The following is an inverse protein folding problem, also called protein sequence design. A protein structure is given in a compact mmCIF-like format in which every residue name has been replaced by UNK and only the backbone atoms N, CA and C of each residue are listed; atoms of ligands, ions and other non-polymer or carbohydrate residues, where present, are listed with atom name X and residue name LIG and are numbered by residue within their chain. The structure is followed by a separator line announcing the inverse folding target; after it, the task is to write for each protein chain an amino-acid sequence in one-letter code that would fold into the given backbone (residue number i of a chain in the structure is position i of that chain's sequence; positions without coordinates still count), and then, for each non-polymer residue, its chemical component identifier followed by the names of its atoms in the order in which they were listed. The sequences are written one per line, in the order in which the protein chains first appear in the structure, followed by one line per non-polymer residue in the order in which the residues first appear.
data_IF_572082231032
#
_entry.id   IF_572082231032
#
_cell.length_a   1.000
_cell.length_b   1.000
_cell.length_c   1.000
_cell.angle_alpha   90.00
_cell.angle_beta   90.00
_cell.angle_gamma   90.00
#
_symmetry.space_group_name_H-M   'P 1'
#
loop_
_entity.id
_entity.type
_entity.pdbx_description
1 polymer ?
#
# COMPACT_ATOMS: atom_id res chain seq x y z
N UNK A 1 -0.17 -3.25 13.60
CA UNK A 1 0.49 -1.92 13.90
C UNK A 1 -0.39 -0.75 15.16
N UNK A 2 0.47 -0.27 15.58
CA UNK A 2 -0.62 0.66 16.71
C UNK A 2 -1.08 2.09 16.09
N UNK A 3 -2.00 2.70 16.67
CA UNK A 3 -2.69 4.03 15.84
C UNK A 3 -1.46 5.13 16.03
N UNK A 4 -1.14 5.47 14.86
CA UNK A 4 -0.25 6.82 14.52
C UNK A 4 1.17 6.36 13.99
N UNK A 5 1.16 5.21 13.60
CA UNK A 5 2.51 4.76 12.91
C UNK A 5 2.08 4.90 11.41
N UNK A 6 2.38 5.12 10.82
CA UNK A 6 3.15 5.97 9.51
C UNK A 6 4.09 5.04 8.30
N UNK A 7 3.42 4.33 7.25
CA UNK A 7 4.40 4.24 6.70
C UNK A 7 4.62 4.40 5.26
N UNK A 8 3.30 5.41 4.72
CA UNK A 8 3.80 6.42 3.55
C UNK A 8 2.51 7.67 4.23
N UNK A 9 3.08 9.07 3.57
CA UNK A 9 1.98 10.00 3.78
C UNK A 9 2.24 10.65 3.09
N UNK A 10 0.54 11.33 2.46
CA UNK A 10 0.23 11.65 1.40
C UNK A 10 1.04 13.79 1.65
N UNK A 11 1.44 13.75 0.66
CA UNK A 11 1.91 15.30 0.25
C UNK A 11 3.23 14.93 1.25
N UNK A 12 3.59 13.91 1.61
CA UNK A 12 5.39 14.07 1.69
C UNK A 12 5.82 12.93 0.61
N UNK A 13 7.53 13.65 0.95
CA UNK A 13 8.38 12.80 -0.26
C UNK A 13 8.24 10.91 0.07
N UNK A 14 8.10 10.51 -0.95
CA UNK A 14 8.45 8.62 -0.70
C UNK A 14 9.60 8.64 -0.54
N UNK A 15 10.06 7.41 0.59
CA UNK A 15 11.12 6.85 1.04
C UNK A 15 11.66 6.33 -0.04
N UNK A 16 12.53 5.75 0.23
CA UNK A 16 13.44 4.79 -0.69
C UNK A 16 13.01 3.31 -1.18
N UNK A 17 12.03 3.04 0.38
CA UNK A 17 10.85 1.70 0.02
C UNK A 17 10.34 1.98 -0.53
N UNK A 18 9.17 2.98 0.04
CA UNK A 18 7.91 3.21 -1.31
C UNK A 18 8.40 3.40 -2.44
N UNK A 19 9.40 4.40 -3.13
CA UNK A 19 9.71 4.53 -3.96
C UNK A 19 9.94 2.85 -4.66
N UNK A 20 10.89 2.38 -4.32
CA UNK A 20 11.31 0.75 -5.14
C UNK A 20 10.37 0.05 -5.40
N UNK A 21 9.42 -0.21 -3.66
CA UNK A 21 8.04 -0.75 -4.17
C UNK A 21 7.46 -0.39 -5.06
N UNK A 22 6.78 1.01 -5.44
CA UNK A 22 6.07 1.53 -6.09
C UNK A 22 6.46 1.03 -7.64
N UNK A 23 7.92 1.60 -7.91
CA UNK A 23 8.65 1.52 -9.22
C UNK A 23 8.49 0.24 -10.13
N UNK A 24 9.14 -1.33 -9.29
CA UNK A 24 9.79 -2.28 -8.99
C UNK A 24 8.85 -2.97 -8.87
N UNK A 25 7.97 -3.15 -7.59
CA UNK A 25 7.21 -4.43 -7.07
C UNK A 25 8.02 -4.95 -5.69
N UNK A 26 9.54 -4.35 -5.98
CA UNK A 26 10.82 -4.94 -5.05
C UNK A 26 10.56 -4.52 -3.63
N UNK A 27 10.06 -5.47 -2.58
CA UNK A 27 9.45 -5.10 -0.81
C UNK A 27 11.01 -4.51 -0.37
N UNK A 28 12.22 -4.50 -0.83
CA UNK A 28 13.41 -4.19 -0.51
C UNK A 28 13.88 -2.77 -0.65
N UNK A 29 13.71 -1.54 0.00
CA UNK A 29 14.24 -1.79 1.43
C UNK A 29 12.67 -1.38 1.73
N UNK A 30 11.60 -1.44 1.82
CA UNK A 30 10.05 -1.43 2.67
C UNK A 30 10.07 -2.31 3.30
N UNK A 31 10.34 -3.22 3.46
CA UNK A 31 10.21 -4.65 4.12
C UNK A 31 11.49 -3.84 5.58
N UNK A 32 12.42 -3.37 5.27
CA UNK A 32 13.56 -2.66 6.44
C UNK A 32 13.12 -2.16 6.84
N UNK A 33 12.40 -1.31 6.44
CA UNK A 33 11.61 0.27 6.80
C UNK A 33 10.41 -0.32 8.09
N UNK A 34 9.62 -1.47 7.75
CA UNK A 34 8.83 -1.63 8.07
C UNK A 34 9.33 -2.79 9.55
N UNK A 35 10.60 -3.30 9.28
CA UNK A 35 10.96 -3.81 10.38
C UNK A 35 11.63 -3.28 11.48
N UNK A 36 12.30 -1.55 11.16
CA UNK A 36 12.22 -0.77 11.81
C UNK A 36 11.36 -0.25 12.47
N UNK A 37 10.69 -0.52 12.37
CA UNK A 37 8.97 0.29 12.86
C UNK A 37 8.67 -0.32 14.20
N UNK A 38 8.66 -2.14 13.90
CA UNK A 38 8.58 -2.59 14.60
C UNK A 38 9.53 -3.05 15.41
N UNK A 39 10.47 -3.02 15.32
CA UNK A 39 11.84 -2.97 16.19
C UNK A 39 11.87 -1.79 17.22
N UNK A 40 11.20 -0.98 16.73
CA UNK A 40 10.91 0.20 17.47
C UNK A 40 9.79 0.32 18.24
N UNK A 41 8.51 -1.02 18.39
CA UNK A 41 7.16 -1.19 18.99
C UNK A 41 6.48 -0.62 18.37
N UNK A 42 6.62 -0.20 16.96
CA UNK A 42 5.03 0.32 16.88
C UNK A 42 5.05 -0.96 15.76
N UNK A 43 4.58 -1.88 15.87
CA UNK A 43 4.05 -2.52 14.98
C UNK A 43 4.01 -3.78 15.43
N UNK A 44 3.52 -5.15 15.21
CA UNK A 44 3.60 -6.20 15.22
C UNK A 44 4.45 -7.72 14.53
N UNK A 45 3.69 -7.79 13.68
CA UNK A 45 4.24 -8.30 12.09
C UNK A 45 4.18 -7.46 10.57
N UNK A 46 5.21 -8.08 10.15
CA UNK A 46 5.88 -7.94 8.59
C UNK A 46 5.28 -8.76 7.87
N UNK A 47 4.67 -8.17 7.02
CA UNK A 47 4.14 -9.46 5.90
C UNK A 47 4.81 -8.78 4.59
N UNK A 48 4.68 -10.11 3.46
CA UNK A 48 5.13 -9.78 1.98
C UNK A 48 4.22 -10.68 1.24
N UNK A 49 3.27 -10.46 0.30
CA UNK A 49 2.60 -10.95 -0.46
C UNK A 49 3.72 -11.77 -1.49
N UNK A 50 2.86 -12.72 -2.33
CA UNK A 50 2.96 -13.36 -3.22
C UNK A 50 2.86 -11.96 -4.87
N UNK A 51 3.58 -12.36 -5.56
CA UNK A 51 3.52 -11.43 -6.59
C UNK A 51 2.16 -12.58 -7.52
N UNK A 52 1.32 -10.89 -8.05
CA UNK A 52 0.24 -11.33 -9.16
C UNK A 52 0.81 -11.35 -10.04
N UNK A 53 0.38 -12.20 -11.17
CA UNK A 53 0.85 -12.26 -12.66
C UNK A 53 -0.50 -11.41 -13.75
N UNK A 54 -1.83 -11.64 -12.87
CA UNK A 54 -2.55 -11.35 -13.57
C UNK A 54 -4.00 -10.28 -12.62
N UNK A 55 -3.90 -9.18 -13.29
CA UNK A 55 -5.19 -8.28 -12.46
C UNK A 55 -6.49 -8.82 -11.84
N UNK A 56 -6.95 -9.86 -11.82
CA UNK A 56 -8.30 -10.92 -11.42
C UNK A 56 -7.47 -11.87 -10.39
N UNK A 57 -6.73 -12.10 -10.46
CA UNK A 57 -5.47 -13.02 -9.12
C UNK A 57 -5.38 -12.77 -7.66
N UNK A 58 -5.94 -13.50 -6.94
CA UNK A 58 -5.32 -13.11 -5.81
C UNK A 58 -5.03 -13.74 -5.09
N UNK A 59 -3.83 -13.59 -3.74
CA UNK A 59 -3.56 -13.96 -2.41
C UNK A 59 -4.23 -14.01 -1.22
N UNK A 60 -3.93 -14.82 -0.68
CA UNK A 60 -3.73 -14.98 0.58
C UNK A 60 -2.79 -15.46 2.06
N UNK A 61 -2.48 -14.32 2.64
CA UNK A 61 -1.57 -14.63 4.00
C UNK A 61 -2.14 -14.64 4.86
N UNK A 62 -1.75 -15.08 6.01
CA UNK A 62 -1.64 -14.62 7.68
C UNK A 62 -1.29 -13.49 8.36
N UNK A 63 -1.51 -12.79 8.89
CA UNK A 63 -1.43 -11.39 9.30
C UNK A 63 -1.40 -11.54 11.16
N UNK A 64 -0.89 -11.40 12.13
CA UNK A 64 -0.99 -11.45 13.23
C UNK A 64 -1.52 -10.37 13.93
N UNK A 65 -2.48 -9.87 14.47
CA UNK A 65 -3.14 -8.83 15.37
C UNK A 65 -3.50 -8.75 16.64
N UNK A 66 -3.18 -7.97 17.92
CA UNK A 66 -3.59 -7.81 19.17
C UNK A 66 -3.98 -6.56 19.61
N UNK A 67 -4.44 -6.43 20.50
CA UNK A 67 -5.28 -5.44 21.28
C UNK A 67 -4.15 -4.24 21.29
N UNK A 68 -3.11 -4.26 21.51
CA UNK A 68 -2.10 -3.35 21.16
C UNK A 68 -1.35 -3.06 19.54
N UNK A 69 -1.85 -3.80 18.81
CA UNK A 69 -1.73 -3.42 17.53
C UNK A 69 -2.78 -3.64 16.40
N UNK A 70 -4.24 -3.20 16.75
CA UNK A 70 -4.85 -3.80 15.94
C UNK A 70 -5.43 -3.17 14.49
N UNK A 71 -4.15 -2.44 14.06
CA UNK A 71 -4.06 -2.28 12.40
C UNK A 71 -3.85 -2.83 11.73
N UNK A 72 -4.29 -2.13 10.40
CA UNK A 72 -3.56 -3.48 9.54
C UNK A 72 -3.25 -2.09 8.08
N UNK A 73 -1.83 -2.23 7.32
CA UNK A 73 -1.30 -1.48 6.34
C UNK A 73 -1.10 -1.69 5.53
N UNK A 74 -1.56 -1.81 3.93
CA UNK A 74 -0.81 -2.82 3.26
C UNK A 74 -0.74 -2.12 1.81
N UNK A 75 0.81 -2.53 1.46
CA UNK A 75 0.78 -1.32 -0.19
C UNK A 75 1.16 -2.21 -0.86
N UNK A 76 1.11 -2.29 -2.35
CA UNK A 76 1.16 -3.14 -3.51
C UNK A 76 1.47 -2.07 -4.76
N UNK A 77 2.86 -2.43 -5.55
CA UNK A 77 2.93 -1.80 -6.55
C UNK A 77 1.38 -2.35 -8.02
N UNK A 78 0.88 -1.35 -8.55
CA UNK A 78 0.20 -1.78 -9.83
C UNK A 78 1.08 -2.20 -11.20
N UNK A 79 1.36 -2.97 -11.36
CA UNK A 79 2.07 -3.61 -12.19
C UNK A 79 1.40 -3.83 -14.00
N UNK A 80 2.28 -2.86 -14.85
CA UNK A 80 3.62 -2.25 -15.16
C UNK A 80 2.68 -0.60 -14.53
N UNK A 81 3.87 -0.45 -14.34
CA UNK A 81 3.28 0.79 -13.88
C UNK A 81 4.57 2.46 -13.89
N UNK A 82 4.84 3.46 -13.98
CA UNK A 82 5.75 4.46 -13.47
C UNK A 82 6.03 4.56 -12.10
N UNK A 83 4.92 4.47 -11.09
CA UNK A 83 5.15 4.47 -9.95
C UNK A 83 3.88 4.77 -9.53
N UNK A 84 3.21 3.64 -9.46
CA UNK A 84 1.77 3.85 -8.92
C UNK A 84 1.54 2.74 -7.63
N UNK A 85 0.91 2.62 -6.79
CA UNK A 85 0.83 1.54 -6.13
C UNK A 85 -0.99 2.03 -5.28
N UNK A 86 -1.19 0.58 -4.79
CA UNK A 86 -2.65 0.70 -4.29
C UNK A 86 -2.19 0.76 -2.76
N UNK A 87 -3.18 1.30 -1.54
CA UNK A 87 -2.68 0.72 -0.23
C UNK A 87 -4.55 0.78 0.31
N UNK A 88 -3.96 -0.05 1.46
CA UNK A 88 -5.09 0.21 2.65
C UNK A 88 -4.32 0.63 3.75
N UNK A 89 -4.79 1.97 4.60
CA UNK A 89 -4.29 2.39 5.49
C UNK A 89 -5.15 2.15 6.70
N UNK A 90 -4.35 2.08 8.16
CA UNK A 90 -5.13 2.07 9.30
C UNK A 90 -5.99 1.42 9.56
N UNK A 91 -6.38 0.37 8.85
CA UNK A 91 -7.77 -0.69 8.64
C UNK A 91 -7.74 -0.99 10.31
N UNK A 92 -8.79 -1.09 11.16
CA UNK A 92 -9.16 -1.56 12.31
C UNK A 92 -9.82 -2.74 12.35
N UNK A 93 -9.31 -4.16 12.35
CA UNK A 93 -10.03 -5.28 12.75
C UNK A 93 -10.77 -5.50 14.21
N UNK A 94 -10.65 -4.59 14.41
CA UNK A 94 -11.55 -4.43 16.17
C UNK A 94 -12.85 -3.39 15.70
N UNK A 95 -13.81 -3.52 16.32
CA UNK A 95 -14.88 -2.44 16.42
C UNK A 95 -15.06 -2.29 18.13
N UNK A 96 -14.55 -1.35 18.96
CA UNK A 96 -14.11 -1.47 20.33
C UNK A 96 -13.52 -2.72 20.70
N UNK A 97 -14.11 -3.52 21.76
CA UNK A 97 -13.26 -4.74 22.71
C UNK A 97 -13.58 -5.62 21.73
N UNK A 98 -14.31 -6.15 20.45
CA UNK A 98 -14.35 -7.26 19.26
C UNK A 98 -14.01 -7.21 18.36
N UNK A 99 -13.43 -8.47 17.82
CA UNK A 99 -12.22 -8.17 16.38
C UNK A 99 -13.38 -8.77 15.64
N UNK A 100 -13.36 -7.89 14.45
CA UNK A 100 -14.68 -8.70 13.12
C UNK A 100 -13.89 -9.96 12.81
N UNK A 101 -15.16 -10.33 12.13
CA UNK A 101 -15.06 -11.80 11.65
C UNK A 101 -14.94 -11.50 10.17
N UNK A 102 -15.01 -10.58 9.43
CA UNK A 102 -14.98 -10.41 7.74
C UNK A 102 -14.88 -8.85 7.42
N UNK A 103 -13.93 -8.25 7.02
CA UNK A 103 -14.15 -7.20 6.89
C UNK A 103 -13.74 -6.75 5.13
N UNK A 104 -14.04 -6.35 4.18
CA UNK A 104 -13.88 -5.77 2.96
C UNK A 104 -12.97 -4.24 2.37
N UNK A 105 -12.13 -3.97 2.21
CA UNK A 105 -11.94 -2.73 2.20
C UNK A 105 -11.62 -2.47 0.54
N UNK A 106 -11.91 -1.55 0.06
CA UNK A 106 -11.22 -1.04 -1.20
C UNK A 106 -10.51 -0.14 -1.42
N UNK A 107 -9.17 -0.22 -2.44
CA UNK A 107 -7.95 0.15 -2.25
C UNK A 107 -7.55 1.90 -2.62
N UNK A 108 -7.26 2.35 -2.01
CA UNK A 108 -7.13 3.97 -3.08
C UNK A 108 -5.72 3.51 -3.46
N UNK A 109 -5.82 3.95 -4.68
CA UNK A 109 -4.52 4.75 -5.53
C UNK A 109 -3.50 5.98 -5.58
N UNK A 110 -2.28 5.26 -5.33
CA UNK A 110 -1.47 6.57 -5.48
C UNK A 110 -0.47 6.93 -5.99
N UNK A 111 -0.08 8.04 -6.88
CA UNK A 111 0.88 8.17 -7.12
C UNK A 111 2.36 8.62 -6.74
N UNK A 112 3.93 7.67 -6.07
CA UNK A 112 4.60 8.10 -5.71
C UNK A 112 5.06 9.30 -5.61
N UNK A 113 5.31 10.05 -6.75
CA UNK A 113 5.98 11.05 -7.59
C UNK A 113 7.58 10.80 -7.69
N UNK A 114 7.62 9.75 -8.21
CA UNK A 114 9.46 9.43 -8.54
C UNK A 114 9.87 9.36 -9.84
N UNK A 115 8.87 8.71 -10.72
CA UNK A 115 8.63 8.66 -12.04
C UNK A 115 7.92 9.56 -12.74
N UNK A 116 7.90 10.48 -13.96
CA UNK A 116 6.75 11.18 -14.37
C UNK A 116 6.80 10.25 -15.68
N UNK A 117 6.30 9.18 -15.66
CA UNK A 117 6.03 8.66 -16.13
C UNK A 117 3.94 8.12 -16.56
N UNK A 118 3.52 8.78 -18.38
CA UNK A 118 2.09 8.76 -18.26
C UNK A 118 1.16 7.97 -18.32
N UNK A 119 1.89 6.77 -18.38
CA UNK A 119 1.11 5.37 -19.17
C UNK A 119 1.56 4.11 -18.12
N UNK A 120 0.61 3.07 -18.32
CA UNK A 120 1.29 1.77 -17.87
C UNK A 120 2.61 1.36 -18.45
N UNK A 121 3.48 1.40 -19.37
CA UNK A 121 4.20 0.99 -20.22
C UNK A 121 4.95 2.25 -20.57
N UNK A 122 4.85 3.20 -20.10
CA UNK A 122 5.74 4.55 -20.00
C UNK A 122 7.12 4.24 -19.58
N UNK A 123 8.28 4.43 -20.58
CA UNK A 123 9.94 4.21 -20.30
C UNK A 123 10.14 5.34 -18.59
N UNK A 124 10.50 4.80 -18.06
CA UNK A 124 11.12 5.24 -16.93
C UNK A 124 11.78 6.93 -17.09
N UNK A 125 11.20 7.84 -16.35
CA UNK A 125 11.45 9.03 -16.33
C UNK A 125 11.22 9.46 -15.08
N UNK A 126 12.44 9.39 -14.36
CA UNK A 126 12.54 10.12 -13.31
C UNK A 126 12.14 11.46 -12.74
N UNK A 127 11.62 11.76 -11.82
CA UNK A 127 10.50 13.01 -11.62
C UNK A 127 11.97 13.85 -10.75
N UNK A 128 12.08 14.75 -11.52
CA UNK A 128 13.31 15.87 -11.03
C UNK A 128 12.68 17.27 -10.86
N UNK A 129 12.54 17.88 -9.54
CA UNK A 129 12.76 17.16 -8.19
C UNK A 129 11.73 16.63 -8.24
N UNK A 130 12.24 15.19 -7.15
CA UNK A 130 11.17 14.28 -6.74
C UNK A 130 9.91 15.07 -5.93
N UNK A 131 8.44 14.83 -6.90
CA UNK A 131 7.92 14.44 -6.11
C UNK A 131 7.04 14.32 -4.96
N UNK A 132 5.55 14.76 -5.10
CA UNK A 132 4.90 14.32 -3.63
C UNK A 132 4.54 12.67 -3.73
N UNK A 133 3.84 12.05 -2.58
CA UNK A 133 3.31 11.08 -2.65
C UNK A 133 1.64 11.73 -2.45
N UNK A 134 0.93 11.90 -3.79
CA UNK A 134 -0.36 11.80 -4.11
C UNK A 134 -1.80 11.09 -4.55
N UNK A 135 -2.49 11.03 -4.61
CA UNK A 135 -3.76 10.02 -4.96
C UNK A 135 -3.82 10.73 -6.30
N UNK A 136 -4.02 9.57 -6.90
CA UNK A 136 -3.89 9.55 -8.57
C UNK A 136 -5.56 9.38 -8.85
N UNK A 137 -5.48 10.71 -9.82
CA UNK A 137 -6.54 10.98 -10.03
C UNK A 137 -6.70 11.02 -11.65
N UNK A 138 -5.05 11.42 -12.35
CA UNK A 138 -5.49 10.89 -13.68
C UNK A 138 -5.58 9.99 -14.91
N UNK A 139 -5.99 9.99 -15.85
CA UNK A 139 -5.64 8.84 -16.53
C UNK A 139 -4.33 7.83 -17.15
N UNK A 140 -4.29 7.17 -16.83
CA UNK A 140 -5.25 5.65 -17.61
C UNK A 140 -6.29 5.82 -16.21
N UNK A 141 -6.01 5.68 -15.29
CA UNK A 141 -6.89 4.68 -13.90
C UNK A 141 -7.72 6.08 -13.13
N UNK A 142 -7.19 7.41 -13.44
CA UNK A 142 -8.12 8.18 -12.74
C UNK A 142 -9.16 8.98 -13.68
N UNK A 143 -10.04 9.80 -13.35
CA UNK A 143 -11.39 9.95 -14.02
C UNK A 143 -11.42 11.61 -13.58
N UNK A 144 -10.12 12.27 -13.49
CA UNK A 144 -10.33 13.51 -12.85
C UNK A 144 -10.30 14.09 -11.40
N UNK A 145 -10.81 13.09 -10.77
CA UNK A 145 -11.19 12.99 -9.21
C UNK A 145 -10.66 11.87 -8.26
N UNK A 146 -10.45 11.19 -8.71
CA UNK A 146 -10.35 9.25 -7.93
C UNK A 146 -10.10 8.48 -9.18
N UNK A 147 -9.56 7.33 -8.92
CA UNK A 147 -9.86 5.92 -9.34
C UNK A 147 -11.03 5.31 -8.91
N UNK A 148 -11.72 5.00 -10.06
CA UNK A 148 -13.13 4.85 -9.20
C UNK A 148 -13.32 3.59 -10.99
N UNK A 149 -13.78 2.43 -11.14
CA UNK A 149 -14.06 1.39 -10.01
C UNK A 149 -12.64 1.35 -8.96
N UNK A 150 -12.59 0.54 -7.98
CA UNK A 150 -11.57 0.25 -7.24
C UNK A 150 -10.58 -0.43 -8.26
N UNK A 151 -9.43 -0.54 -8.44
CA UNK A 151 -8.25 -1.74 -8.93
C UNK A 151 -7.94 -2.95 -8.18
N UNK A 152 -8.00 -3.12 -7.03
CA UNK A 152 -8.05 -4.05 -5.69
C UNK A 152 -8.46 -3.73 -4.14
N UNK A 153 -9.12 -4.66 -4.15
CA UNK A 153 -9.31 -4.74 -2.76
C UNK A 153 -9.17 -5.66 -1.97
N UNK A 154 -9.24 -5.38 -0.43
CA UNK A 154 -8.09 -6.20 0.41
C UNK A 154 -9.45 -7.25 1.50
N UNK A 155 -9.42 -8.24 1.93
CA UNK A 155 -10.44 -8.72 2.35
C UNK A 155 -9.78 -9.62 3.35
N UNK A 156 -10.30 -9.26 4.52
CA UNK A 156 -10.13 -9.06 5.99
C UNK A 156 -10.81 -10.60 6.50
N UNK A 157 -10.33 -11.70 6.44
CA UNK A 157 -11.15 -12.76 7.43
C UNK A 157 -10.52 -13.25 8.89
N UNK A 158 -10.97 -13.79 9.81
CA UNK A 158 -10.98 -14.14 11.11
C UNK A 158 -10.49 -15.37 11.03
N UNK A 159 -9.46 -16.07 11.35
CA UNK A 159 -9.14 -17.17 11.46
C UNK A 159 -9.47 -17.90 12.58
N UNK A 160 -10.84 -18.92 13.27
CA UNK A 160 -11.16 -19.25 13.94
C UNK A 160 -10.49 -20.58 14.60
#
# INVERSE_FOLDING_TARGET
HEAGATFFELGQLATEGVKVMAETGDPSPLDEEIQALIDAGKGLDLIIGAQLSAGDESATFEIGVSEDFPLVTLVSMIAPSPDWFVAVENVALKAGDEWLDNLVVDATVYDAGTDSGESFKSANTATNPAGTINLLTVPPLGNGSTVDPPVARFSFERKK
#
